data_IF_140652044841
#
_entry.id   IF_140652044841
#
_cell.length_a   1.000
_cell.length_b   1.000
_cell.length_c   1.000
_cell.angle_alpha   90.00
_cell.angle_beta   90.00
_cell.angle_gamma   90.00
#
_symmetry.space_group_name_H-M   'P 1'
#
loop_
_entity.id
_entity.type
_entity.pdbx_description
1 polymer ?
#
# COMPACT_ATOMS: atom_id res chain seq x y z
N UNK A 1 -5.87 -28.35 -48.47
CA UNK A 1 -5.12 -27.51 -48.43
C UNK A 1 -6.25 -26.21 -48.44
N UNK A 2 -5.96 -25.38 -47.91
CA UNK A 2 -6.34 -24.07 -47.54
C UNK A 2 -8.15 -23.53 -47.17
N UNK A 3 -7.64 -23.22 -45.88
CA UNK A 3 -8.38 -21.86 -45.38
C UNK A 3 -8.28 -20.74 -44.89
N UNK A 4 -8.36 -19.73 -44.97
CA UNK A 4 -7.72 -17.95 -45.41
C UNK A 4 -7.81 -17.47 -43.96
N UNK A 5 -6.72 -17.56 -43.64
CA UNK A 5 -6.15 -16.13 -42.64
C UNK A 5 -7.57 -14.95 -42.97
N UNK A 6 -7.91 -14.30 -41.91
CA UNK A 6 -8.15 -13.18 -41.75
C UNK A 6 -8.58 -12.79 -40.12
N UNK A 7 -7.93 -12.23 -39.43
CA UNK A 7 -8.03 -11.19 -38.80
C UNK A 7 -7.12 -9.92 -38.49
N UNK A 8 -7.48 -8.84 -39.64
CA UNK A 8 -6.19 -7.93 -39.21
C UNK A 8 -6.54 -6.77 -38.14
N UNK A 9 -5.80 -7.20 -36.96
CA UNK A 9 -5.83 -6.72 -36.33
C UNK A 9 -5.34 -4.94 -36.76
N UNK A 10 -6.13 -3.84 -36.19
CA UNK A 10 -5.49 -2.56 -36.35
C UNK A 10 -4.81 -2.39 -35.59
N UNK A 11 -3.33 -1.69 -35.88
CA UNK A 11 -2.20 -1.12 -35.86
C UNK A 11 -2.56 0.26 -35.61
N UNK A 12 -3.13 1.04 -34.13
CA UNK A 12 -3.33 2.50 -34.27
C UNK A 12 -1.92 3.32 -33.85
N UNK A 13 -1.25 3.70 -35.03
CA UNK A 13 0.22 3.44 -35.37
C UNK A 13 -0.40 5.78 -34.95
N UNK A 14 0.05 5.93 -33.92
CA UNK A 14 -0.12 7.15 -33.67
C UNK A 14 -0.29 7.71 -31.99
N UNK A 15 1.27 7.80 -31.09
CA UNK A 15 1.27 8.54 -30.26
C UNK A 15 2.94 7.75 -29.88
N UNK A 16 3.66 9.43 -29.97
CA UNK A 16 5.23 9.52 -29.57
C UNK A 16 5.14 9.62 -27.99
N UNK A 17 5.03 8.17 -27.59
CA UNK A 17 4.79 8.13 -26.28
C UNK A 17 5.38 6.58 -26.34
N UNK A 18 6.31 6.41 -25.00
CA UNK A 18 6.95 4.89 -24.85
C UNK A 18 5.77 3.72 -24.03
N UNK A 19 6.10 3.03 -25.39
CA UNK A 19 5.25 1.98 -25.39
C UNK A 19 4.55 1.38 -24.10
N UNK A 20 3.29 1.50 -23.78
CA UNK A 20 2.46 0.83 -22.65
C UNK A 20 2.74 -0.34 -22.90
N UNK A 21 3.20 -1.22 -21.95
CA UNK A 21 2.90 -2.72 -21.52
C UNK A 21 1.99 -2.75 -20.33
N UNK A 22 1.30 -4.01 -20.56
CA UNK A 22 0.67 -4.43 -18.91
C UNK A 22 1.80 -5.10 -18.56
N UNK A 23 1.66 -4.56 -16.70
CA UNK A 23 2.42 -4.96 -16.00
C UNK A 23 0.99 -5.37 -14.92
N UNK A 24 1.07 -6.41 -14.41
CA UNK A 24 0.43 -7.22 -13.32
C UNK A 24 0.90 -7.44 -11.80
N UNK A 25 0.50 -6.67 -10.73
CA UNK A 25 0.91 -7.18 -9.49
C UNK A 25 -0.09 -7.58 -8.90
N UNK A 26 0.54 -8.87 -8.03
CA UNK A 26 -0.35 -9.63 -7.12
C UNK A 26 -0.47 -9.16 -5.90
N UNK A 27 -1.58 -8.77 -4.43
CA UNK A 27 -1.57 -8.32 -3.80
C UNK A 27 -2.13 -9.52 -2.73
N UNK A 28 -1.79 -9.71 -1.45
CA UNK A 28 -3.21 -9.95 -0.13
C UNK A 28 -4.20 -8.90 -0.03
N UNK A 29 -5.10 -8.96 0.20
CA UNK A 29 -6.04 -7.91 0.33
C UNK A 29 -5.84 -7.18 1.37
N UNK A 30 -4.96 -7.64 2.46
CA UNK A 30 -4.31 -6.81 3.95
C UNK A 30 -3.48 -5.65 3.08
N UNK A 31 -3.03 -5.74 1.94
CA UNK A 31 -2.29 -4.55 1.42
C UNK A 31 -3.13 -3.82 0.39
N UNK A 32 -4.27 -3.68 0.28
CA UNK A 32 -5.23 -3.29 -0.71
C UNK A 32 -5.10 -1.38 -0.48
N UNK A 33 -4.43 -0.61 0.22
CA UNK A 33 -3.55 0.35 0.37
C UNK A 33 -2.40 0.98 -0.91
N UNK A 34 -1.66 -0.39 -0.71
CA UNK A 34 -0.55 -0.31 -1.63
C UNK A 34 -0.78 -0.02 -3.00
N UNK A 35 -1.70 -1.01 -3.36
CA UNK A 35 -1.87 -1.34 -4.94
C UNK A 35 -2.06 0.34 -5.37
N UNK A 36 -2.57 0.85 -4.57
CA UNK A 36 -3.60 2.57 -4.85
C UNK A 36 -2.20 3.76 -4.85
N UNK A 37 -0.98 3.04 -4.01
CA UNK A 37 -0.01 3.91 -3.85
C UNK A 37 1.00 3.52 -4.56
N UNK A 38 1.38 2.52 -5.11
CA UNK A 38 2.02 2.39 -6.16
C UNK A 38 1.49 2.37 -7.34
N UNK A 39 0.40 2.31 -8.09
CA UNK A 39 -0.25 3.16 -9.03
C UNK A 39 -0.36 5.08 -9.09
N UNK A 40 -0.59 5.53 -7.88
CA UNK A 40 -0.50 6.88 -7.85
C UNK A 40 1.01 7.23 -8.06
N UNK A 41 1.71 6.67 -7.40
CA UNK A 41 3.55 7.06 -7.44
C UNK A 41 3.90 6.17 -8.91
N UNK A 42 3.41 5.46 -9.92
CA UNK A 42 4.08 5.79 -10.99
C UNK A 42 3.18 6.13 -11.80
N UNK A 43 1.75 6.88 -11.98
CA UNK A 43 1.39 8.29 -12.65
C UNK A 43 2.13 9.38 -12.10
N UNK A 44 2.44 9.70 -11.05
CA UNK A 44 3.14 10.93 -10.91
C UNK A 44 4.75 10.96 -11.37
N UNK A 45 5.18 9.51 -11.62
CA UNK A 45 6.58 9.88 -12.50
C UNK A 45 6.56 9.92 -14.10
N UNK A 46 5.44 9.49 -14.19
CA UNK A 46 5.04 9.23 -15.82
C UNK A 46 4.43 10.90 -16.02
N UNK A 47 3.98 11.55 -15.27
CA UNK A 47 3.58 12.89 -15.33
C UNK A 47 4.50 13.50 -15.28
N UNK A 48 5.28 13.38 -14.51
CA UNK A 48 7.19 14.28 -14.68
C UNK A 48 8.30 14.27 -16.09
N UNK A 49 8.02 12.80 -16.36
CA UNK A 49 8.48 12.38 -18.04
C UNK A 49 8.02 13.29 -18.34
N UNK A 50 6.83 13.56 -18.84
CA UNK A 50 6.02 14.16 -19.85
C UNK A 50 6.30 15.74 -20.20
N UNK A 51 6.50 16.50 -18.55
CA UNK A 51 6.90 17.73 -18.30
C UNK A 51 7.92 17.65 -18.76
N UNK A 52 9.28 16.99 -18.90
CA UNK A 52 10.70 17.07 -18.71
C UNK A 52 11.40 17.42 -20.28
N UNK A 53 10.36 16.70 -21.34
CA UNK A 53 10.45 17.09 -23.26
C UNK A 53 10.85 18.21 -23.42
N UNK A 54 10.35 19.60 -22.93
CA UNK A 54 10.19 20.74 -23.36
C UNK A 54 11.62 21.40 -23.87
N UNK A 55 12.44 20.83 -22.99
CA UNK A 55 13.88 21.18 -22.98
C UNK A 55 14.03 22.66 -22.31
N UNK A 56 13.02 22.86 -21.45
CA UNK A 56 13.44 23.79 -20.22
C UNK A 56 14.49 23.29 -18.96
N UNK A 57 15.49 23.91 -18.43
CA UNK A 57 15.61 23.32 -16.80
C UNK A 57 14.78 23.33 -16.24
N UNK A 58 14.88 21.59 -16.01
CA UNK A 58 14.29 20.94 -14.80
C UNK A 58 14.70 21.23 -13.49
N UNK A 59 13.86 22.14 -11.99
CA UNK A 59 14.08 21.72 -11.24
C UNK A 59 14.42 20.52 -10.48
N UNK A 60 15.26 19.60 -11.10
CA UNK A 60 15.60 18.24 -10.31
C UNK A 60 15.21 18.31 -9.14
N UNK A 61 15.68 18.81 -8.18
CA UNK A 61 15.35 19.08 -6.71
C UNK A 61 14.00 19.09 -6.28
N UNK A 62 13.23 19.88 -7.10
CA UNK A 62 12.02 19.68 -6.47
C UNK A 62 11.36 18.03 -7.33
N UNK A 63 11.88 17.91 -8.48
CA UNK A 63 11.62 16.43 -8.65
C UNK A 63 11.85 15.25 -7.54
N UNK A 64 13.26 15.07 -7.23
CA UNK A 64 13.49 14.13 -6.16
C UNK A 64 12.66 14.61 -4.74
N UNK A 65 12.43 15.70 -4.39
CA UNK A 65 11.18 16.18 -3.15
C UNK A 65 9.92 14.70 -3.15
N UNK A 66 9.34 15.48 -4.30
CA UNK A 66 7.95 14.95 -4.75
C UNK A 66 8.36 13.31 -4.73
N UNK A 67 8.95 12.75 -5.53
CA UNK A 67 9.48 11.43 -5.88
C UNK A 67 9.17 11.09 -4.75
N UNK A 68 10.63 11.27 -3.43
CA UNK A 68 10.65 11.45 -2.04
C UNK A 68 9.03 10.99 -1.40
N UNK A 69 8.44 12.19 -1.77
CA UNK A 69 7.04 11.72 -0.91
C UNK A 69 5.88 10.72 -1.56
N UNK A 70 6.08 10.73 -2.64
CA UNK A 70 5.48 9.56 -3.35
C UNK A 70 5.61 8.23 -2.75
N UNK A 71 7.55 8.02 -2.44
CA UNK A 71 7.93 7.10 -2.24
C UNK A 71 7.72 6.38 -0.82
N UNK A 72 7.27 7.88 0.22
CA UNK A 72 7.09 7.84 1.59
C UNK A 72 5.64 7.48 1.90
N UNK A 73 4.77 7.80 0.65
CA UNK A 73 3.11 7.52 0.79
C UNK A 73 3.54 5.65 0.22
N UNK A 74 4.07 5.46 -0.59
CA UNK A 74 4.13 3.75 -0.53
C UNK A 74 4.63 3.05 0.40
N UNK A 75 5.71 3.12 1.17
CA UNK A 75 6.26 2.86 2.41
C UNK A 75 4.82 2.82 3.59
N UNK A 76 4.66 3.76 3.66
CA UNK A 76 3.26 4.20 4.54
C UNK A 76 2.40 3.09 4.69
N UNK A 77 2.00 2.80 3.07
CA UNK A 77 0.79 1.80 2.46
C UNK A 77 1.21 0.46 3.16
N UNK A 78 2.80 0.22 2.57
CA UNK A 78 3.25 -1.07 3.17
C UNK A 78 3.38 -1.11 4.86
N UNK A 79 3.61 -0.68 5.55
CA UNK A 79 3.93 -0.61 6.88
C UNK A 79 2.12 -0.88 7.55
N UNK A 80 1.26 -0.18 7.05
CA UNK A 80 -0.02 -0.73 6.94
C UNK A 80 -1.09 -1.77 7.22
N UNK A 81 -0.52 -2.50 5.72
CA UNK A 81 -1.08 -3.69 5.46
C UNK A 81 -0.34 -4.77 6.69
N UNK A 82 1.25 -4.32 6.48
CA UNK A 82 1.80 -5.22 7.67
C UNK A 82 1.57 -5.23 9.21
N UNK A 83 1.34 -4.17 9.44
CA UNK A 83 0.31 -3.95 10.93
C UNK A 83 -0.55 -4.49 10.92
N UNK A 84 -1.91 -4.43 10.34
CA UNK A 84 -3.04 -5.02 9.95
C UNK A 84 -2.88 -6.10 10.30
N UNK A 85 -1.81 -7.29 8.91
CA UNK A 85 -1.74 -8.65 9.70
C UNK A 85 -1.23 -9.23 10.74
N UNK A 86 -0.64 -8.14 11.48
CA UNK A 86 -0.58 -8.35 12.67
C UNK A 86 -1.67 -8.51 13.72
N UNK A 87 -2.80 -8.10 13.94
CA UNK A 87 -4.17 -7.85 14.51
C UNK A 87 -4.49 -9.37 14.49
N UNK A 88 -4.55 -10.01 15.40
CA UNK A 88 -5.34 -11.33 16.03
C UNK A 88 -6.63 -11.59 15.36
N UNK A 89 -7.44 -10.41 15.70
CA UNK A 89 -9.05 -10.19 15.83
C UNK A 89 -9.80 -11.10 16.46
N UNK A 90 -9.36 -11.58 17.46
CA UNK A 90 -10.07 -12.99 17.98
C UNK A 90 -10.97 -12.96 19.24
N UNK A 91 -11.84 -12.82 19.65
CA UNK A 91 -12.94 -13.07 21.05
C UNK A 91 -11.77 -12.85 22.19
N UNK A 92 -11.15 -14.17 21.98
CA UNK A 92 -10.36 -14.35 22.85
C UNK A 92 -8.41 -15.33 22.28
N UNK A 93 -7.47 -14.44 22.93
CA UNK A 93 -5.91 -14.93 22.71
C UNK A 93 -5.29 -15.40 23.83
N UNK A 94 -4.67 -16.52 23.61
CA UNK A 94 -3.13 -16.73 24.69
C UNK A 94 -2.61 -15.65 24.33
N UNK A 95 -1.47 -15.35 25.40
CA UNK A 95 -0.59 -14.14 25.79
C UNK A 95 0.21 -15.08 26.70
N UNK A 96 1.33 -15.11 26.58
CA UNK A 96 2.06 -16.09 27.77
C UNK A 96 1.67 -16.52 28.66
N UNK A 97 0.89 -17.47 27.89
CA UNK A 97 0.23 -18.59 28.92
C UNK A 97 -0.98 -18.32 29.41
N UNK A 98 -1.42 -16.93 29.33
CA UNK A 98 -2.43 -16.68 29.98
C UNK A 98 -3.72 -16.32 28.98
N UNK A 99 -4.95 -17.10 29.05
CA UNK A 99 -6.55 -16.47 28.27
C UNK A 99 -6.33 -15.07 28.43
N UNK A 100 -6.74 -13.90 27.18
CA UNK A 100 -7.13 -12.71 27.72
C UNK A 100 -8.21 -12.55 26.37
N UNK A 101 -9.63 -12.16 26.78
CA UNK A 101 -10.49 -11.62 26.17
C UNK A 101 -9.94 -10.04 25.39
N UNK A 102 -11.11 -10.16 24.42
CA UNK A 102 -10.88 -8.82 23.63
C UNK A 102 -11.65 -7.97 24.39
N UNK A 103 -11.44 -6.61 24.62
CA UNK A 103 -12.17 -6.05 25.31
C UNK A 103 -12.65 -4.60 24.24
N UNK A 104 -12.04 -4.08 22.88
CA UNK A 104 -12.73 -3.94 21.99
C UNK A 104 -11.21 -3.30 20.68
N UNK A 105 -11.83 -3.23 19.67
CA UNK A 105 -11.43 -2.72 18.62
C UNK A 105 -11.08 -1.28 18.56
N UNK A 106 -9.91 -0.47 17.99
CA UNK A 106 -9.71 1.02 18.48
C UNK A 106 -8.15 1.33 17.30
N UNK A 107 -8.61 2.52 16.98
CA UNK A 107 -6.82 3.14 16.02
C UNK A 107 -5.97 3.38 17.17
N UNK A 108 -4.73 2.50 16.41
CA UNK A 108 -3.38 2.62 16.78
C UNK A 108 -2.55 3.32 15.99
N UNK A 109 -1.89 4.23 16.84
CA UNK A 109 -0.90 4.82 15.86
C UNK A 109 0.78 4.33 16.05
N UNK A 110 1.00 3.86 14.83
CA UNK A 110 2.32 3.41 14.87
C UNK A 110 3.17 4.60 13.59
N UNK A 111 4.19 5.13 14.48
CA UNK A 111 5.42 5.82 13.99
C UNK A 111 6.52 4.87 13.09
N UNK A 112 6.48 5.38 11.65
CA UNK A 112 8.19 4.41 10.96
C UNK A 112 8.36 5.56 10.96
N UNK A 113 9.75 4.80 9.97
CA UNK A 113 10.71 6.42 8.85
C UNK A 113 9.80 7.29 8.09
N UNK A 114 9.10 6.51 7.64
CA UNK A 114 7.86 7.50 6.49
C UNK A 114 6.60 7.99 7.19
N UNK A 115 6.69 8.25 8.40
CA UNK A 115 5.57 9.10 9.32
C UNK A 115 4.41 7.68 10.15
N UNK A 116 4.08 8.32 10.33
CA UNK A 116 2.63 7.80 11.53
C UNK A 116 1.92 6.88 10.38
N UNK A 117 1.54 5.71 10.56
CA UNK A 117 0.64 4.94 10.03
C UNK A 117 -0.90 4.94 11.38
N UNK A 118 -1.78 4.74 10.95
CA UNK A 118 -3.20 4.28 11.84
C UNK A 118 -4.00 3.05 11.22
N UNK A 119 -3.74 2.20 12.27
CA UNK A 119 -4.49 0.72 11.91
C UNK A 119 -5.59 0.54 13.04
N UNK A 120 -6.65 -0.19 12.80
CA UNK A 120 -7.49 -1.12 13.37
C UNK A 120 -6.69 -1.89 14.33
N UNK A 121 -6.74 -2.03 15.48
CA UNK A 121 -6.04 -3.24 16.56
C UNK A 121 -6.95 -3.55 17.62
N UNK A 122 -6.90 -4.58 17.61
CA UNK A 122 -7.35 -5.50 19.20
C UNK A 122 -6.84 -5.58 20.25
N UNK A 123 -7.46 -4.54 21.26
CA UNK A 123 -6.87 -4.71 22.45
C UNK A 123 -7.53 -5.80 23.48
N UNK A 124 -6.75 -6.47 24.50
CA UNK A 124 -6.91 -7.47 24.92
C UNK A 124 -6.78 -7.55 26.55
N UNK A 125 -7.76 -8.32 27.59
CA UNK A 125 -7.75 -8.24 28.93
C UNK A 125 -7.37 -9.49 29.36
N UNK A 126 -6.67 -9.94 30.49
CA UNK A 126 -6.64 -10.90 31.34
C UNK A 126 -7.63 -11.09 31.72
N UNK A 127 -8.30 -12.97 31.31
CA UNK A 127 -9.68 -13.47 31.84
C UNK A 127 -9.67 -12.97 33.49
N UNK A 128 -10.76 -12.96 34.14
CA UNK A 128 -11.09 -12.66 35.33
C UNK A 128 -10.25 -11.59 35.76
N UNK A 129 -9.51 -10.89 35.54
CA UNK A 129 -9.41 -9.54 35.80
C UNK A 129 -9.82 -7.81 35.26
N UNK A 130 -10.93 -7.91 36.39
CA UNK A 130 -11.94 -6.62 35.86
C UNK A 130 -10.79 -5.41 36.48
N UNK A 131 -10.58 -4.04 35.46
CA UNK A 131 -9.92 -3.05 35.26
C UNK A 131 -8.32 -3.61 35.25
N UNK A 132 -8.33 -4.65 34.66
CA UNK A 132 -6.92 -4.97 34.52
C UNK A 132 -6.32 -4.17 33.35
N UNK A 133 -4.82 -4.33 33.20
CA UNK A 133 -4.08 -3.89 32.20
C UNK A 133 -4.63 -4.18 30.95
N UNK A 134 -4.30 -3.56 29.75
CA UNK A 134 -5.01 -4.14 28.24
C UNK A 134 -3.86 -4.49 27.10
N UNK A 135 -3.38 -4.92 26.87
CA UNK A 135 -2.66 -5.38 25.70
C UNK A 135 -2.70 -5.29 23.96
N UNK A 136 -2.12 -4.91 23.85
CA UNK A 136 -1.94 -4.67 22.32
C UNK A 136 -1.09 -5.97 21.58
N UNK A 137 -1.80 -6.33 20.78
CA UNK A 137 -0.67 -7.73 20.03
C UNK A 137 -0.35 -6.80 19.16
N UNK A 138 -0.03 -5.85 18.43
CA UNK A 138 0.52 -5.31 17.05
C UNK A 138 1.90 -4.88 18.05
#
# INVERSE_FOLDING_TARGET
MGQSRAIEGYQDSSTEGCPMTRIVIELPDQHKHLDLALQAMAGHIERLGVGSADGKSIDYAKIEREVAAAAATVERAAHQGLLAGLDLDAEKVMIDGALHTRVGRYDGAYHTMAGTVSVPRSLYRRDGHRNGKVVDTI
#
